data_IF_537225310407
#
_entry.id   IF_537225310407
#
_cell.length_a   1.000
_cell.length_b   1.000
_cell.length_c   1.000
_cell.angle_alpha   90.00
_cell.angle_beta   90.00
_cell.angle_gamma   90.00
#
_symmetry.space_group_name_H-M   'P 1'
#
loop_
_entity.id
_entity.type
_entity.pdbx_description
1 polymer ?
#
# COMPACT_ATOMS: atom_id res chain seq x y z
N UNK A 1 0.21 13.13 -6.89
CA UNK A 1 -0.23 13.85 -7.85
C UNK A 1 0.58 13.59 -9.04
N UNK A 2 0.40 13.43 -10.25
CA UNK A 2 1.41 13.33 -11.59
C UNK A 2 0.85 14.32 -12.34
N UNK A 3 1.99 15.01 -13.44
CA UNK A 3 1.96 16.08 -14.25
C UNK A 3 1.11 16.89 -13.66
N UNK A 4 0.90 17.52 -12.60
CA UNK A 4 0.03 18.27 -12.18
C UNK A 4 -1.54 18.11 -11.63
N UNK A 5 -2.10 17.16 -12.09
CA UNK A 5 -3.39 16.46 -11.94
C UNK A 5 -3.25 15.37 -10.30
N UNK A 6 -4.17 15.09 -10.18
CA UNK A 6 -4.58 14.38 -9.07
C UNK A 6 -4.78 13.10 -9.70
N UNK A 7 -4.76 11.88 -9.10
CA UNK A 7 -4.80 10.52 -9.23
C UNK A 7 -5.37 10.11 -7.98
N UNK A 8 -6.37 9.35 -7.86
CA UNK A 8 -6.64 7.96 -6.70
C UNK A 8 -6.47 6.88 -7.46
N UNK A 9 -6.08 5.95 -5.97
CA UNK A 9 -6.13 4.54 -6.57
C UNK A 9 -6.87 3.48 -5.41
N UNK A 10 -8.37 3.47 -5.64
CA UNK A 10 -9.10 3.26 -4.29
C UNK A 10 -9.10 1.95 -4.66
N UNK A 11 -8.97 0.76 -3.31
CA UNK A 11 -9.61 -0.60 -3.66
C UNK A 11 -10.90 -0.54 -4.16
N UNK A 12 -10.43 -1.09 -5.20
CA UNK A 12 -11.79 -2.14 -6.33
C UNK A 12 -11.58 -3.51 -6.32
N UNK A 13 -11.63 -4.76 -5.31
CA UNK A 13 -11.50 -5.66 -5.77
C UNK A 13 -12.27 -6.13 -5.95
N UNK A 14 -13.61 -6.10 -5.86
CA UNK A 14 -15.07 -6.67 -6.28
C UNK A 14 -15.17 -6.67 -7.63
N UNK A 15 -14.25 -5.60 -8.63
CA UNK A 15 -14.21 -5.28 -9.84
C UNK A 15 -12.82 -6.30 -10.99
N UNK A 16 -12.07 -7.05 -9.30
CA UNK A 16 -10.97 -7.62 -9.23
C UNK A 16 -10.38 -6.99 -10.82
N UNK A 17 -9.73 -6.13 -10.26
CA UNK A 17 -9.24 -4.67 -11.13
C UNK A 17 -8.35 -3.85 -10.47
N UNK A 18 -7.66 -3.47 -10.77
CA UNK A 18 -6.56 -1.73 -10.09
C UNK A 18 -7.35 -0.73 -11.12
N UNK A 19 -7.72 -0.07 -10.47
CA UNK A 19 -8.32 0.98 -10.77
C UNK A 19 -7.96 2.47 -10.99
N UNK A 20 -7.57 3.78 -11.63
CA UNK A 20 -7.23 4.57 -11.55
C UNK A 20 -8.71 5.66 -11.66
N UNK A 21 -8.91 6.02 -10.95
CA UNK A 21 -9.61 7.93 -10.99
C UNK A 21 -9.25 9.07 -10.78
N UNK A 22 -9.60 9.81 -11.86
CA UNK A 22 -8.68 11.70 -11.97
C UNK A 22 -10.08 12.40 -10.76
N UNK A 23 -8.92 13.48 -10.70
CA UNK A 23 -9.96 14.10 -10.27
C UNK A 23 -10.25 15.22 -11.09
N UNK A 24 -11.91 15.69 -10.89
CA UNK A 24 -12.69 16.44 -11.59
C UNK A 24 -12.63 18.24 -11.30
N UNK A 25 -12.78 18.07 -9.91
CA UNK A 25 -13.06 19.00 -9.12
C UNK A 25 -12.27 18.76 -7.51
N UNK A 26 -11.30 19.60 -7.02
CA UNK A 26 -10.64 18.87 -5.74
C UNK A 26 -11.31 19.10 -4.70
N UNK A 27 -11.99 18.73 -3.56
CA UNK A 27 -11.36 17.18 -3.29
C UNK A 27 -12.35 16.07 -3.24
N UNK A 28 -13.75 16.59 -4.43
CA UNK A 28 -14.81 16.22 -4.00
C UNK A 28 -15.45 15.08 -5.37
N UNK A 29 -14.91 16.04 -6.65
CA UNK A 29 -15.43 14.81 -7.53
C UNK A 29 -14.48 14.25 -8.79
N UNK A 30 -14.44 13.10 -8.44
CA UNK A 30 -13.30 11.88 -9.33
C UNK A 30 -14.35 11.14 -9.65
N UNK A 31 -13.64 11.31 -11.38
CA UNK A 31 -14.29 10.11 -12.70
C UNK A 31 -13.07 9.30 -12.56
N UNK A 32 -13.32 7.78 -13.25
CA UNK A 32 -13.06 6.72 -13.72
C UNK A 32 -12.11 7.80 -14.88
N UNK A 33 -10.92 6.80 -14.72
CA UNK A 33 -9.67 7.39 -15.29
C UNK A 33 -9.27 5.98 -16.24
N UNK A 34 -8.76 5.10 -15.77
CA UNK A 34 -8.43 3.65 -16.38
C UNK A 34 -8.36 2.74 -15.45
N UNK A 35 -8.40 1.41 -15.98
CA UNK A 35 -7.96 -0.15 -15.31
C UNK A 35 -6.54 0.12 -15.88
N UNK A 36 -5.67 -0.20 -14.60
CA UNK A 36 -4.27 -0.39 -14.63
C UNK A 36 -3.98 -2.33 -15.07
N UNK A 37 -4.40 -2.94 -13.98
CA UNK A 37 -4.44 -4.27 -13.83
C UNK A 37 -6.17 -5.00 -13.98
N UNK A 38 -5.87 -5.73 -14.89
CA UNK A 38 -7.07 -6.90 -15.22
C UNK A 38 -6.92 -7.68 -14.26
N UNK A 39 -8.19 -8.37 -13.83
CA UNK A 39 -8.43 -9.88 -13.23
C UNK A 39 -7.54 -10.33 -12.29
N UNK A 40 -7.06 -9.13 -11.37
CA UNK A 40 -6.56 -9.41 -10.07
C UNK A 40 -7.13 -9.20 -9.18
N UNK A 41 -7.23 -10.43 -7.84
CA UNK A 41 -7.77 -9.64 -6.78
C UNK A 41 -6.54 -9.15 -5.83
N UNK A 42 -6.64 -7.60 -5.37
CA UNK A 42 -6.00 -6.99 -4.74
C UNK A 42 -6.39 -5.78 -4.20
N UNK A 43 -5.79 -5.68 -3.14
CA UNK A 43 -5.97 -4.20 -2.26
C UNK A 43 -4.69 -3.69 -1.63
N UNK A 44 -4.97 -2.65 -1.15
CA UNK A 44 -3.81 -1.90 -0.76
C UNK A 44 -3.00 -1.18 -1.49
N UNK A 45 -3.14 -0.95 -2.60
CA UNK A 45 -2.18 -0.98 -3.69
C UNK A 45 -1.06 0.38 -3.55
N UNK A 46 -0.01 0.60 -3.30
CA UNK A 46 0.85 1.78 -3.93
C UNK A 46 1.82 1.50 -4.69
N UNK A 47 1.63 2.79 -5.68
CA UNK A 47 2.33 3.16 -6.37
C UNK A 47 3.72 3.98 -6.46
N UNK A 48 4.66 4.15 -6.82
CA UNK A 48 5.62 5.30 -6.20
C UNK A 48 7.00 4.93 -7.46
N UNK A 49 7.78 5.92 -7.82
CA UNK A 49 9.25 5.70 -8.74
C UNK A 49 9.94 5.80 -8.00
N UNK A 50 10.88 4.75 -8.34
CA UNK A 50 12.17 4.43 -8.13
C UNK A 50 13.14 4.16 -8.98
N UNK A 51 14.03 4.74 -9.16
CA UNK A 51 15.15 4.85 -10.39
C UNK A 51 14.76 4.52 -11.67
N UNK A 52 13.74 5.39 -12.17
CA UNK A 52 12.88 5.59 -13.82
C UNK A 52 12.38 4.26 -13.77
N UNK A 53 12.05 3.40 -13.17
CA UNK A 53 10.98 2.41 -12.77
C UNK A 53 9.70 2.77 -11.81
N UNK A 54 8.84 2.45 -12.59
CA UNK A 54 7.82 2.95 -11.32
C UNK A 54 7.03 1.45 -11.20
N UNK A 55 6.91 1.87 -10.19
CA UNK A 55 7.15 0.43 -8.72
C UNK A 55 4.59 0.33 -8.69
N UNK A 56 4.53 -1.11 -8.44
CA UNK A 56 3.40 -0.67 -8.01
C UNK A 56 3.46 -2.03 -7.12
N UNK A 57 2.86 -2.22 -6.04
CA UNK A 57 2.54 -3.08 -4.61
C UNK A 57 1.58 -3.23 -4.12
N UNK A 58 0.85 -4.70 -4.20
CA UNK A 58 0.01 -4.83 -3.58
C UNK A 58 -0.11 -5.82 -2.81
N UNK A 59 -1.51 -6.34 -2.18
CA UNK A 59 -1.49 -7.28 -1.64
C UNK A 59 -2.56 -8.07 -2.14
N UNK A 60 -2.06 -9.06 -3.01
CA UNK A 60 -2.48 -10.49 -3.32
C UNK A 60 -3.31 -11.32 -3.06
N UNK A 61 -3.99 -11.97 -3.71
CA UNK A 61 -4.80 -13.68 -3.04
C UNK A 61 -4.76 -14.80 -4.02
N UNK A 62 -3.59 -14.61 -4.36
CA UNK A 62 -2.93 -15.85 -5.49
C UNK A 62 -3.34 -17.28 -5.05
N UNK A 63 -3.21 -17.60 -3.60
CA UNK A 63 -2.88 -18.84 -2.77
C UNK A 63 -4.27 -19.17 -2.44
N UNK A 64 -5.21 -18.60 -2.37
CA UNK A 64 -6.31 -18.29 -1.09
C UNK A 64 -5.98 -18.33 0.29
N UNK A 65 -4.85 -17.41 0.81
CA UNK A 65 -3.84 -17.48 2.03
C UNK A 65 -4.89 -16.02 2.34
N UNK A 66 -5.91 -14.72 1.80
CA UNK A 66 -6.83 -13.92 2.27
C UNK A 66 -5.35 -13.25 2.02
N UNK A 67 -5.90 -11.79 1.81
CA UNK A 67 -4.51 -10.68 1.42
C UNK A 67 -3.94 -10.16 2.41
N UNK A 68 -4.15 -10.60 3.21
CA UNK A 68 -2.75 -10.31 4.44
C UNK A 68 -1.89 -10.73 4.57
N UNK A 69 -1.38 -12.28 3.86
CA UNK A 69 -0.56 -12.62 3.39
C UNK A 69 0.51 -12.90 2.09
N UNK A 70 0.40 -12.45 1.76
CA UNK A 70 0.53 -11.99 0.38
C UNK A 70 1.30 -10.48 -0.47
N UNK A 71 2.15 -10.30 -0.65
CA UNK A 71 2.93 -8.93 -1.62
C UNK A 71 3.19 -9.22 -2.62
N UNK A 72 2.57 -8.42 -3.59
CA UNK A 72 2.92 -8.81 -4.98
C UNK A 72 3.33 -7.10 -5.38
N UNK A 73 4.36 -7.89 -6.52
CA UNK A 73 5.15 -6.06 -6.88
C UNK A 73 4.96 -6.31 -8.66
N UNK A 74 4.59 -5.35 -9.37
CA UNK A 74 4.72 -5.12 -10.89
C UNK A 74 5.39 -3.61 -10.88
N UNK A 75 5.75 -3.75 -12.02
CA UNK A 75 6.75 -2.57 -12.56
C UNK A 75 6.24 -2.34 -13.88
N UNK A 76 6.43 -0.84 -14.06
CA UNK A 76 6.28 -0.36 -15.45
C UNK A 76 7.70 0.83 -16.13
N UNK A 77 7.84 0.78 -17.00
CA UNK A 77 9.19 1.57 -17.63
C UNK A 77 8.37 3.05 -18.68
N UNK A 78 7.00 2.72 -18.97
CA UNK A 78 6.07 3.52 -19.41
C UNK A 78 5.23 4.59 -18.75
N UNK A 79 5.46 4.56 -17.37
CA UNK A 79 4.88 5.46 -16.44
C UNK A 79 3.63 4.84 -15.51
N UNK A 80 2.92 5.48 -14.41
CA UNK A 80 2.53 5.39 -13.67
C UNK A 80 0.31 4.85 -14.21
N UNK A 81 0.48 5.18 -15.45
CA UNK A 81 -0.93 5.59 -15.70
C UNK A 81 -0.96 4.20 -16.98
N UNK A 82 0.18 4.11 -17.25
CA UNK A 82 0.34 2.64 -17.95
C UNK A 82 -0.87 1.38 -17.90
N UNK A 83 -0.98 0.43 -18.55
CA UNK A 83 -1.76 -0.76 -18.73
C UNK A 83 -0.79 -1.71 -19.25
N UNK A 84 0.87 -1.55 -19.33
CA UNK A 84 1.46 -2.41 -19.97
C UNK A 84 2.71 -2.58 -17.96
N UNK A 85 1.69 -2.70 -16.93
CA UNK A 85 2.33 -3.42 -16.01
C UNK A 85 2.75 -4.95 -15.96
N UNK A 86 4.18 -5.12 -16.00
CA UNK A 86 4.49 -6.47 -15.55
C UNK A 86 4.69 -6.80 -14.47
N UNK A 87 4.54 -8.33 -14.05
CA UNK A 87 4.46 -9.24 -13.21
C UNK A 87 5.90 -9.28 -12.73
N UNK A 88 6.59 -8.68 -11.07
CA UNK A 88 7.77 -9.52 -10.58
C UNK A 88 7.68 -11.08 -10.58
N UNK A 89 9.67 -11.09 -11.35
CA UNK A 89 9.81 -12.39 -11.23
C UNK A 89 9.14 -13.00 -10.12
N UNK A 90 9.41 -12.80 -9.07
CA UNK A 90 9.05 -13.74 -7.92
C UNK A 90 7.59 -13.22 -7.02
N UNK A 91 6.97 -13.33 -7.67
CA UNK A 91 5.66 -12.78 -6.92
C UNK A 91 5.10 -13.82 -6.62
N UNK A 92 4.56 -14.15 -5.36
CA UNK A 92 4.50 -12.84 -4.40
C UNK A 92 5.89 -12.90 -3.83
N UNK A 93 6.54 -11.57 -3.79
CA UNK A 93 7.61 -11.26 -2.59
C UNK A 93 7.58 -11.72 -1.34
N UNK A 94 6.61 -11.81 -0.87
CA UNK A 94 6.86 -11.75 1.07
C UNK A 94 5.18 -12.98 0.78
N UNK A 95 5.71 -13.80 1.53
CA UNK A 95 4.15 -14.91 1.92
C UNK A 95 4.40 -14.46 3.27
N UNK A 96 3.63 -13.80 4.15
CA UNK A 96 3.70 -13.76 5.84
C UNK A 96 2.66 -13.08 6.24
N UNK A 97 1.44 -13.81 7.16
CA UNK A 97 0.47 -12.55 7.61
C UNK A 97 0.93 -11.49 8.79
N UNK A 98 2.25 -11.70 9.13
CA UNK A 98 2.44 -10.92 9.99
C UNK A 98 3.29 -9.38 8.98
N UNK A 99 3.70 -9.86 7.85
CA UNK A 99 4.88 -8.66 7.24
C UNK A 99 3.90 -8.23 6.00
N UNK A 100 3.16 -8.96 5.25
CA UNK A 100 2.72 -9.09 4.04
C UNK A 100 1.58 -8.03 3.43
N UNK A 101 1.02 -7.44 4.50
CA UNK A 101 -0.44 -6.74 4.57
C UNK A 101 0.38 -5.13 4.50
N UNK A 102 -0.18 -4.28 3.32
CA UNK A 102 0.54 -3.30 3.13
C UNK A 102 -0.66 -2.15 4.13
N UNK A 103 0.27 -1.07 4.64
CA UNK A 103 -0.14 -0.24 5.76
C UNK A 103 0.50 1.51 5.18
N UNK A 104 0.55 1.73 4.48
CA UNK A 104 1.03 2.71 3.64
C UNK A 104 2.86 2.86 3.48
N UNK A 105 2.94 4.07 2.68
CA UNK A 105 4.49 4.53 2.42
C UNK A 105 4.61 6.04 2.43
N UNK A 106 5.71 6.18 2.51
CA UNK A 106 6.22 7.04 2.73
C UNK A 106 8.30 7.01 2.14
N UNK A 107 8.34 8.41 1.71
CA UNK A 107 9.66 8.65 0.86
C UNK A 107 10.37 9.81 1.82
N UNK A 108 11.79 9.74 2.53
CA UNK A 108 12.28 10.93 3.00
C UNK A 108 13.50 11.79 2.18
N UNK A 109 13.37 11.12 0.67
CA UNK A 109 14.29 11.98 -0.37
C UNK A 109 15.46 10.97 -0.22
N UNK A 110 15.97 9.97 1.01
CA UNK A 110 16.68 9.26 0.95
C UNK A 110 16.29 7.75 0.57
N UNK A 111 15.46 7.48 1.96
CA UNK A 111 15.11 6.03 1.71
C UNK A 111 13.63 6.16 1.39
N UNK A 112 13.06 5.04 1.03
CA UNK A 112 11.85 4.38 0.64
C UNK A 112 11.30 3.60 1.63
N UNK A 113 9.97 4.02 2.41
CA UNK A 113 9.33 2.85 3.25
C UNK A 113 8.26 2.33 3.20
N UNK A 114 8.23 1.13 3.18
CA UNK A 114 7.01 0.85 3.06
C UNK A 114 6.17 0.48 4.93
N UNK A 115 4.97 0.28 4.74
CA UNK A 115 4.74 0.72 6.00
C UNK A 115 3.89 -0.90 5.83
N UNK A 116 3.78 -2.06 7.06
CA UNK A 116 3.01 -3.18 6.90
C UNK A 116 2.43 -3.10 8.04
N UNK A 117 1.16 -3.93 8.12
CA UNK A 117 -0.17 -3.83 9.23
C UNK A 117 0.56 -5.38 10.03
N UNK A 118 0.19 -5.14 11.15
CA UNK A 118 0.32 -5.67 12.69
C UNK A 118 -1.06 -6.59 13.17
N UNK A 119 -0.95 -7.98 12.12
CA UNK A 119 -2.35 -8.99 12.76
C UNK A 119 -2.06 -8.76 14.19
N UNK A 120 -2.67 -8.73 14.93
CA UNK A 120 -3.34 -9.67 16.57
C UNK A 120 -4.11 -10.83 16.18
N UNK A 121 -4.50 -11.61 17.41
CA UNK A 121 -4.89 -12.53 17.24
C UNK A 121 -6.42 -11.79 17.72
N UNK A 122 -7.42 -12.51 17.28
CA UNK A 122 -8.86 -11.17 16.90
C UNK A 122 -9.19 -10.16 16.72
N UNK A 123 -7.80 -9.25 16.41
CA UNK A 123 -8.04 -7.83 16.48
C UNK A 123 -7.23 -7.30 15.16
N UNK A 124 -8.10 -6.44 14.14
CA UNK A 124 -7.17 -6.21 13.17
C UNK A 124 -6.44 -4.65 13.54
N UNK A 125 -5.34 -4.31 13.20
CA UNK A 125 -4.47 -3.57 13.52
C UNK A 125 -4.40 -3.45 14.71
N UNK A 126 -3.57 -4.06 15.15
CA UNK A 126 -2.72 -3.98 16.83
C UNK A 126 -1.53 -2.62 16.30
N UNK A 127 -1.12 -2.44 15.16
CA UNK A 127 -0.24 -1.26 15.07
C UNK A 127 0.28 -1.72 13.50
N UNK A 128 1.72 -1.25 13.45
CA UNK A 128 1.93 -1.03 11.86
C UNK A 128 3.77 -1.71 12.32
N UNK A 129 4.52 -2.14 11.17
CA UNK A 129 5.73 -1.83 11.25
C UNK A 129 6.63 -1.06 9.98
N UNK A 130 7.34 -0.39 10.16
CA UNK A 130 7.99 0.76 9.02
C UNK A 130 9.11 0.15 8.36
N UNK A 131 9.02 -0.52 7.24
CA UNK A 131 10.03 -1.12 6.67
C UNK A 131 10.98 -0.33 5.61
N UNK A 132 12.23 -0.60 5.68
CA UNK A 132 13.26 0.46 4.81
C UNK A 132 13.34 -0.97 3.66
N UNK A 133 12.78 0.21 2.27
CA UNK A 133 13.08 -1.02 1.14
C UNK A 133 14.54 -0.88 0.78
N UNK A 134 15.14 -1.97 0.86
CA UNK A 134 16.39 -2.35 0.65
C UNK A 134 17.32 -2.41 -0.31
N UNK A 135 16.27 -3.35 -1.04
CA UNK A 135 16.02 -3.44 -2.79
C UNK A 135 15.32 -4.08 -3.60
N UNK A 136 14.55 -2.96 -4.38
CA UNK A 136 13.59 -3.62 -5.37
C UNK A 136 14.33 -3.52 -6.95
N UNK A 137 14.44 -4.43 -7.65
CA UNK A 137 14.44 -4.37 -8.61
C UNK A 137 13.50 -5.42 -9.85
N UNK A 138 14.03 -5.75 -10.92
CA UNK A 138 12.92 -7.04 -11.47
C UNK A 138 12.75 -8.37 -11.23
N UNK A 139 13.98 -8.66 -10.68
CA UNK A 139 14.44 -10.17 -10.32
C UNK A 139 14.41 -9.93 -8.71
N UNK A 140 14.51 -8.96 -7.87
CA UNK A 140 14.44 -8.96 -6.13
C UNK A 140 14.36 -8.16 -5.41
N UNK A 141 13.89 -8.39 -4.40
CA UNK A 141 13.25 -7.15 -3.46
C UNK A 141 13.20 -7.63 -2.24
N UNK A 142 13.44 -6.78 -1.38
CA UNK A 142 14.20 -7.01 0.08
C UNK A 142 14.17 -5.21 0.72
N UNK A 143 13.32 -5.95 2.43
CA UNK A 143 12.95 -4.80 3.18
C UNK A 143 13.56 -5.37 4.51
N UNK A 144 13.89 -4.69 5.03
CA UNK A 144 14.57 -4.61 6.36
C UNK A 144 13.76 -3.86 7.46
N UNK A 145 13.32 -4.65 8.50
CA UNK A 145 12.45 -3.12 9.60
C UNK A 145 13.13 -2.62 10.29
N UNK A 146 12.81 -0.67 9.91
CA UNK A 146 13.09 -0.05 11.03
C UNK A 146 12.94 -0.35 12.01
N UNK A 147 11.30 0.23 12.39
CA UNK A 147 10.65 0.61 13.42
C UNK A 147 9.48 -0.01 13.68
N UNK A 148 8.86 -0.64 14.92
CA UNK A 148 7.85 -1.14 15.67
C UNK A 148 6.99 0.25 15.87
N UNK A 149 5.27 0.54 15.38
CA UNK A 149 4.91 1.35 16.19
C UNK A 149 3.34 0.47 16.49
N UNK A 150 3.16 0.48 18.00
CA UNK A 150 2.36 0.44 18.70
C UNK A 150 1.01 1.21 18.97
N UNK A 151 -0.09 0.75 18.75
CA UNK A 151 -1.15 1.58 18.61
C UNK A 151 -1.91 2.23 20.20
N UNK A 152 -0.86 2.71 20.95
CA UNK A 152 -0.67 3.29 22.18
C UNK A 152 -0.44 4.79 22.64
N UNK A 153 -1.19 5.25 21.18
CA UNK A 153 -1.13 7.16 20.55
C UNK A 153 -2.08 7.92 21.72
N UNK A 154 -2.76 6.87 22.06
CA UNK A 154 -4.19 7.83 23.37
C UNK A 154 -4.60 6.31 24.46
N UNK A 155 -4.85 6.74 25.62
CA UNK A 155 -5.06 6.23 26.51
C UNK A 155 -6.19 4.39 26.35
N UNK A 156 -7.18 4.75 25.25
CA UNK A 156 -8.39 4.96 24.71
C UNK A 156 -8.21 4.10 23.16
N UNK A 157 -6.82 4.11 22.78
CA UNK A 157 -6.58 3.35 21.34
C UNK A 157 -6.06 1.94 21.44
N UNK A 158 -7.17 1.30 20.32
CA UNK A 158 -6.91 -0.33 20.48
C UNK A 158 -6.86 -0.64 19.53
N UNK A 159 -5.89 0.22 18.43
CA UNK A 159 -5.56 -0.18 17.11
C UNK A 159 -5.38 0.66 15.93
N UNK A 160 -4.41 0.62 15.35
CA UNK A 160 -3.86 1.43 13.90
C UNK A 160 -3.79 0.69 12.94
N UNK A 161 -3.67 1.23 11.50
CA UNK A 161 -3.24 0.36 10.47
C UNK A 161 -2.76 0.88 9.43
N UNK A 162 -2.52 1.81 9.18
CA UNK A 162 -2.48 3.11 8.16
C UNK A 162 -1.32 4.17 8.49
N UNK A 163 -0.78 4.44 7.54
CA UNK A 163 0.72 5.32 7.82
C UNK A 163 0.70 5.68 6.33
N UNK A 164 0.66 6.81 6.23
CA UNK A 164 0.96 7.95 4.92
C UNK A 164 1.50 9.36 5.30
N UNK A 165 2.72 9.74 4.87
CA UNK A 165 3.51 10.86 4.88
C UNK A 165 3.63 11.79 3.51
N UNK A 166 3.34 13.06 3.90
CA UNK A 166 3.99 14.03 2.92
C UNK A 166 4.73 15.35 2.85
N UNK A 167 5.90 15.88 2.47
CA UNK A 167 6.54 16.54 3.54
C UNK A 167 6.64 16.56 4.96
N UNK A 168 5.88 17.75 5.62
CA UNK A 168 6.17 17.99 7.04
C UNK A 168 4.88 17.40 7.60
N UNK A 169 3.94 16.41 6.99
CA UNK A 169 2.63 16.20 7.33
C UNK A 169 2.36 14.83 7.32
N UNK A 170 2.05 13.96 8.06
CA UNK A 170 1.77 12.47 8.18
C UNK A 170 0.66 12.14 8.79
N UNK A 171 -0.44 11.22 8.22
CA UNK A 171 -2.01 10.88 8.74
C UNK A 171 -1.69 9.21 9.17
N UNK A 172 -2.38 9.03 10.27
CA UNK A 172 -2.30 8.13 10.76
C UNK A 172 -3.93 7.46 10.93
N UNK A 173 -4.20 6.72 10.58
CA UNK A 173 -5.43 5.88 11.63
C UNK A 173 -5.40 5.11 12.97
N UNK A 174 -6.47 6.05 13.86
CA UNK A 174 -6.86 5.71 15.08
C UNK A 174 -8.24 4.91 15.94
N UNK A 175 -8.05 3.58 15.77
CA UNK A 175 -9.32 2.93 16.39
C UNK A 175 -9.39 2.60 17.94
N UNK A 176 -10.75 3.92 18.26
CA UNK A 176 -10.86 3.98 19.78
C UNK A 176 -11.89 3.23 20.59
N UNK A 177 -12.25 2.67 21.97
CA UNK A 177 -13.18 2.22 22.35
C UNK A 177 -13.99 3.39 22.01
N UNK A 178 -15.25 3.29 22.00
CA UNK A 178 -16.82 3.71 21.82
C UNK A 178 -16.88 3.56 23.20
N UNK A 179 -17.03 4.36 24.68
CA UNK A 179 -18.20 4.52 25.33
C UNK A 179 -19.02 4.39 24.72
N UNK A 180 -20.46 3.58 24.48
CA UNK A 180 -21.83 3.78 24.04
C UNK A 180 -22.38 4.52 25.71
N UNK A 181 -22.23 6.02 25.64
CA UNK A 181 -23.40 6.93 26.49
C UNK A 181 -24.54 6.25 26.10
#
# INVERSE_FOLDING_TARGET
>A
KFNDEFFMCPETKEKKEIRIYKCKKFPNEWAYFKTLINKINAVDTIIFEKNNIWWLITNTDKNNLEFSSELSIFYSEDGPLTTNWKAHKNNPVIVNANKARNAGFYNDGKNIFRVSQRIGFNTYGTGFDINTINDISKNSYTEILKEKINCNFFEDSIGTHHLTSIENFSAIDIKRFSNQS
#
